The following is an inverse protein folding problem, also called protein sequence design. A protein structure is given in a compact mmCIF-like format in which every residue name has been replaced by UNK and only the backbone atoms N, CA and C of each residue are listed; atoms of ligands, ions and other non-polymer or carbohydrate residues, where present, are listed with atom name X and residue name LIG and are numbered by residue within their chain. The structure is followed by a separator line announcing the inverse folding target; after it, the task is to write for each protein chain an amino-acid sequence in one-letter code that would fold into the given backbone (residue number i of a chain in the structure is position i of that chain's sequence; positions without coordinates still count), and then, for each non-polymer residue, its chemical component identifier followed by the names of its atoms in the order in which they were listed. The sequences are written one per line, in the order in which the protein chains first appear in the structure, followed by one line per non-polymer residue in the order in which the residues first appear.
data_IF_242646322384
#
_entry.id   IF_242646322384
#
_cell.length_a   1.000
_cell.length_b   1.000
_cell.length_c   1.000
_cell.angle_alpha   90.00
_cell.angle_beta   90.00
_cell.angle_gamma   90.00
#
_symmetry.space_group_name_H-M   'P 1'
#
loop_
_entity.id
_entity.type
_entity.pdbx_description
1 polymer ?
#
# COMPACT_ATOMS: atom_id res chain seq x y z
N UNK A 1 18.12 22.34 9.02
CA UNK A 1 16.94 21.95 8.56
C UNK A 1 16.64 21.08 8.94
N UNK A 2 15.28 20.55 9.53
CA UNK A 2 15.10 19.48 10.06
C UNK A 2 14.30 18.85 9.06
N UNK A 3 15.18 17.81 8.63
CA UNK A 3 14.40 16.63 7.36
C UNK A 3 13.35 15.94 7.93
N UNK A 4 11.92 17.28 7.52
CA UNK A 4 10.93 16.45 8.08
C UNK A 4 10.97 15.02 7.32
N UNK A 5 10.88 14.21 8.83
CA UNK A 5 10.48 12.69 8.13
C UNK A 5 9.73 11.95 7.53
N UNK A 6 10.14 11.34 6.16
CA UNK A 6 9.38 11.13 5.01
C UNK A 6 8.42 10.06 5.17
N UNK A 7 7.42 10.16 5.37
CA UNK A 7 6.29 9.23 5.99
C UNK A 7 6.43 7.93 5.06
N UNK A 8 6.15 6.67 5.36
CA UNK A 8 5.92 5.10 4.63
C UNK A 8 4.39 5.18 4.37
N UNK A 9 4.02 5.32 3.08
CA UNK A 9 2.73 5.02 2.87
C UNK A 9 2.59 3.36 2.03
N UNK A 10 2.16 2.76 2.68
CA UNK A 10 1.71 1.36 1.96
C UNK A 10 0.28 1.36 0.91
N UNK A 11 0.96 0.49 -0.45
CA UNK A 11 0.50 0.36 -1.86
C UNK A 11 -0.67 -0.33 -1.37
N UNK A 12 -2.16 -0.56 -1.34
CA UNK A 12 -3.04 -1.29 -1.21
C UNK A 12 -3.71 -1.52 -2.52
N UNK A 13 -3.25 -2.81 -3.24
CA UNK A 13 -4.04 -2.87 -4.41
C UNK A 13 -4.63 -4.12 -4.36
N UNK A 14 -5.49 -4.19 -5.93
CA UNK A 14 -5.67 -5.81 -5.98
C UNK A 14 -4.76 -6.36 -6.33
N UNK A 15 -5.02 -8.29 -6.26
CA UNK A 15 -4.29 -8.56 -7.05
C UNK A 15 -3.92 -9.08 -8.77
N UNK A 16 -5.45 -8.37 -8.90
CA UNK A 16 -5.03 -8.84 -10.40
C UNK A 16 -4.93 -7.27 -11.14
N UNK A 17 -4.17 -6.29 -10.51
CA UNK A 17 -3.78 -5.24 -10.83
C UNK A 17 -2.17 -5.60 -11.46
N UNK A 18 -2.04 -5.38 -12.81
CA UNK A 18 -0.79 -5.61 -13.41
C UNK A 18 0.06 -4.97 -12.73
N UNK A 19 1.69 -5.69 -13.09
CA UNK A 19 2.80 -5.18 -12.34
C UNK A 19 3.40 -3.67 -13.08
N UNK A 20 2.85 -3.28 -14.00
CA UNK A 20 3.04 -2.18 -14.43
C UNK A 20 2.28 -1.11 -14.30
N UNK A 21 1.27 -1.36 -13.76
CA UNK A 21 -0.29 -0.05 -13.35
C UNK A 21 0.32 -0.10 -11.33
N UNK A 22 0.30 -1.02 -10.89
CA UNK A 22 1.20 -1.39 -9.42
C UNK A 22 2.70 0.25 -9.78
N UNK A 23 3.62 -0.43 -10.53
CA UNK A 23 4.75 0.44 -10.87
C UNK A 23 4.02 2.04 -10.97
N UNK A 24 3.29 2.26 -11.82
CA UNK A 24 2.74 3.44 -12.02
C UNK A 24 2.21 4.31 -10.25
N UNK A 25 1.34 3.55 -9.65
CA UNK A 25 1.02 4.10 -8.59
C UNK A 25 1.96 4.22 -7.46
N UNK A 26 3.31 3.37 -6.91
CA UNK A 26 4.32 3.55 -6.42
C UNK A 26 4.88 4.38 -7.04
N UNK A 27 5.03 4.89 -8.32
CA UNK A 27 6.16 5.85 -8.88
C UNK A 27 5.13 7.64 -8.28
N UNK A 28 3.85 7.81 -8.64
CA UNK A 28 2.97 8.56 -8.41
C UNK A 28 3.35 9.20 -6.49
N UNK A 29 2.90 8.34 -5.98
CA UNK A 29 3.61 8.11 -4.52
C UNK A 29 4.60 8.77 -4.29
N UNK A 30 5.63 8.42 -5.25
CA UNK A 30 7.03 8.42 -4.89
C UNK A 30 7.04 10.04 -4.99
N UNK A 31 6.74 10.55 -6.79
CA UNK A 31 6.27 12.08 -6.41
C UNK A 31 5.47 13.08 -5.58
N UNK A 32 4.78 12.66 -4.69
CA UNK A 32 3.97 13.37 -3.97
C UNK A 32 4.64 13.22 -2.47
N UNK A 33 6.06 12.93 -2.67
CA UNK A 33 7.06 12.55 -1.24
C UNK A 33 6.71 12.04 -0.28
N UNK A 34 5.92 10.48 -0.77
CA UNK A 34 6.17 9.32 0.35
C UNK A 34 6.81 8.26 -0.08
N UNK A 35 7.29 7.65 0.58
CA UNK A 35 7.64 6.33 0.34
C UNK A 35 7.20 5.33 0.15
N UNK A 36 7.04 4.65 -0.76
CA UNK A 36 5.52 3.61 -1.54
C UNK A 36 6.41 2.52 -0.88
N UNK A 37 5.93 1.64 -0.27
CA UNK A 37 5.51 0.56 0.39
C UNK A 37 4.61 -0.51 -0.38
N UNK A 38 5.10 -1.23 -1.24
CA UNK A 38 4.06 -2.65 -1.97
C UNK A 38 4.48 -4.01 -1.47
N UNK A 39 4.18 -4.61 -1.18
CA UNK A 39 4.37 -6.15 -0.15
C UNK A 39 4.62 -6.86 -1.41
N UNK A 40 3.68 -6.84 -2.87
CA UNK A 40 3.51 -7.41 -3.84
C UNK A 40 4.81 -7.40 -4.70
N UNK A 41 5.70 -6.33 -4.47
CA UNK A 41 6.97 -6.31 -4.89
C UNK A 41 7.92 -6.79 -4.20
N UNK A 42 8.17 -6.90 -3.10
CA UNK A 42 8.97 -7.20 -2.11
C UNK A 42 8.74 -8.82 -2.17
N UNK A 43 7.20 -9.25 -1.87
CA UNK A 43 7.59 -10.74 -1.59
C UNK A 43 7.02 -11.65 -2.81
N UNK A 44 6.50 -10.88 -3.72
CA UNK A 44 6.42 -11.95 -4.93
C UNK A 44 7.71 -12.33 -5.72
N UNK A 45 8.96 -12.25 -5.21
CA UNK A 45 9.93 -13.15 -5.90
C UNK A 45 10.21 -14.05 -4.73
N UNK A 46 9.48 -15.03 -3.69
CA UNK A 46 10.02 -15.45 -3.06
C UNK A 46 8.90 -15.97 -2.46
N UNK A 47 7.80 -16.10 -2.79
CA UNK A 47 6.32 -16.58 -2.29
C UNK A 47 5.24 -16.74 -3.55
N UNK A 48 4.56 -17.96 -3.63
CA UNK A 48 4.06 -18.65 -4.46
C UNK A 48 2.64 -18.47 -3.88
N UNK A 49 1.70 -17.64 -4.56
CA UNK A 49 0.20 -17.84 -4.12
C UNK A 49 -0.21 -18.76 -4.58
N UNK A 50 0.20 -20.32 -5.21
CA UNK A 50 -0.37 -21.58 -4.92
C UNK A 50 -0.17 -22.36 -3.70
N UNK A 51 0.66 -21.69 -2.97
CA UNK A 51 0.56 -22.32 -1.88
C UNK A 51 0.13 -21.69 -0.73
N UNK A 52 -0.51 -22.64 -0.04
CA UNK A 52 -1.30 -21.84 1.11
C UNK A 52 -0.52 -21.30 2.39
N UNK A 53 0.92 -21.80 2.40
CA UNK A 53 1.49 -21.39 3.95
C UNK A 53 2.48 -20.22 3.52
N UNK A 54 2.79 -20.26 2.25
CA UNK A 54 3.57 -18.93 1.75
C UNK A 54 2.10 -17.72 1.98
N UNK A 55 1.20 -18.23 1.27
CA UNK A 55 0.00 -17.10 1.31
C UNK A 55 -0.71 -16.72 2.52
N UNK A 56 -0.63 -17.60 3.77
CA UNK A 56 -0.65 -16.70 5.38
C UNK A 56 1.09 -15.79 5.57
N UNK A 57 2.14 -16.44 5.05
CA UNK A 57 3.39 -15.71 5.38
C UNK A 57 3.24 -14.11 4.88
N UNK A 58 2.64 -13.90 3.72
CA UNK A 58 2.47 -12.98 2.58
C UNK A 58 1.67 -11.87 3.78
N UNK A 59 0.17 -12.51 3.96
CA UNK A 59 -0.51 -11.57 4.81
C UNK A 59 0.19 -11.17 6.38
N UNK A 60 0.73 -12.45 6.82
CA UNK A 60 1.58 -11.79 8.18
C UNK A 60 2.67 -10.64 8.15
N UNK A 61 3.03 -10.92 7.07
CA UNK A 61 4.06 -9.86 7.10
C UNK A 61 3.68 -8.64 6.01
N UNK A 62 2.99 -8.40 5.22
CA UNK A 62 2.16 -7.55 4.87
C UNK A 62 1.70 -6.86 6.07
N UNK A 63 0.99 -6.92 7.25
CA UNK A 63 0.39 -6.80 8.11
C UNK A 63 1.63 -6.07 9.19
N UNK A 64 2.79 -6.29 8.77
CA UNK A 64 3.83 -6.01 9.69
C UNK A 64 4.17 -4.60 9.28
N UNK A 65 4.65 -4.62 7.56
CA UNK A 65 4.70 -3.28 6.82
C UNK A 65 3.36 -1.91 7.11
N UNK A 66 2.10 -2.75 7.04
CA UNK A 66 0.83 -2.12 7.04
C UNK A 66 0.95 -1.07 8.72
N UNK A 67 1.75 -1.96 9.59
CA UNK A 67 1.87 -0.89 10.66
C UNK A 67 2.81 -0.02 11.05
N UNK A 68 3.99 -0.14 10.24
CA UNK A 68 4.95 0.78 10.38
C UNK A 68 4.33 2.14 9.16
N UNK A 69 3.46 2.02 8.78
CA UNK A 69 3.13 3.01 7.67
C UNK A 69 2.28 4.30 8.25
N UNK A 70 1.88 5.37 7.53
CA UNK A 70 1.48 6.22 8.42
C UNK A 70 0.36 6.34 7.99
N UNK A 71 0.25 5.27 6.66
CA UNK A 71 -1.18 5.60 5.79
C UNK A 71 -0.96 4.37 4.67
N UNK A 72 -2.03 4.06 4.17
CA UNK A 72 -2.36 3.17 3.27
C UNK A 72 -3.29 3.54 2.24
N UNK A 73 -2.52 3.80 1.16
CA UNK A 73 -3.49 3.98 -0.15
C UNK A 73 -3.66 3.20 -0.78
N UNK A 74 -5.27 2.93 -0.98
CA UNK A 74 -6.38 2.77 -1.90
C UNK A 74 -5.91 2.55 -3.27
N UNK A 75 -5.06 1.20 -4.22
CA UNK A 75 -5.13 2.09 -5.84
C UNK A 75 -5.66 1.24 -6.39
N UNK A 76 -6.31 1.27 -7.27
CA UNK A 76 -7.69 0.36 -8.11
C UNK A 76 -8.88 1.13 -8.26
N UNK A 77 -9.52 0.76 -9.18
CA UNK A 77 -10.96 1.39 -9.11
C UNK A 77 -12.14 0.68 -8.36
N UNK A 78 -11.89 -0.38 -7.86
CA UNK A 78 -12.45 -1.23 -7.25
C UNK A 78 -11.77 -1.75 -5.90
N UNK A 79 -12.94 -2.18 -4.68
CA UNK A 79 -11.73 -2.51 -3.40
C UNK A 79 -12.06 -4.02 -3.66
N UNK A 80 -11.12 -4.98 -3.90
CA UNK A 80 -11.47 -6.44 -3.56
C UNK A 80 -11.79 -6.76 -2.19
N UNK A 81 -12.06 -8.21 -1.82
CA UNK A 81 -11.88 -9.01 -0.04
C UNK A 81 -10.80 -8.51 0.14
N UNK A 82 -9.70 -8.51 -0.73
CA UNK A 82 -8.48 -8.90 0.56
C UNK A 82 -8.02 -7.23 0.51
N UNK A 83 -8.27 -6.49 -0.04
CA UNK A 83 -7.76 -5.26 -0.27
C UNK A 83 -9.09 -4.20 1.30
N UNK A 84 -10.30 -5.11 1.38
CA UNK A 84 -10.79 -4.92 2.42
C UNK A 84 -10.22 -4.98 3.75
N UNK A 85 -9.74 -6.46 4.29
CA UNK A 85 -9.12 -6.62 4.83
C UNK A 85 -7.75 -5.94 5.46
N UNK A 86 -7.23 -5.39 4.18
CA UNK A 86 -6.10 -4.07 4.66
C UNK A 86 -6.57 -2.58 4.97
N UNK A 87 -8.01 -2.48 4.63
CA UNK A 87 -8.36 -0.71 4.85
C UNK A 87 -8.98 -0.91 6.59
N UNK A 88 -9.57 -2.25 6.71
CA UNK A 88 -10.07 -2.55 8.02
C UNK A 88 -9.32 -2.78 9.08
N UNK A 89 -8.16 -2.73 8.53
CA UNK A 89 -6.73 -3.20 9.41
C UNK A 89 -6.22 -1.71 9.79
N UNK A 90 -5.86 -0.74 8.81
CA UNK A 90 -5.56 0.34 8.89
C UNK A 90 -6.41 1.41 9.92
N UNK A 91 -7.91 1.04 9.71
CA UNK A 91 -9.01 1.60 10.39
C UNK A 91 -8.87 1.49 11.88
N UNK A 92 -8.99 -0.12 12.15
CA UNK A 92 -8.08 -0.45 13.56
C UNK A 92 -7.55 0.03 14.28
N UNK A 93 -6.30 0.37 13.14
CA UNK A 93 -4.76 0.53 13.69
C UNK A 93 -4.96 2.72 14.22
N UNK A 94 -6.04 3.33 13.22
CA UNK A 94 -5.90 4.61 13.35
C UNK A 94 -4.93 4.94 12.57
N UNK A 95 -4.91 3.90 11.45
CA UNK A 95 -3.19 4.26 9.72
C UNK A 95 -4.75 5.23 9.02
N UNK A 96 -4.24 5.98 8.25
CA UNK A 96 -4.96 7.06 7.52
C UNK A 96 -4.78 6.37 6.41
N UNK A 97 -6.65 6.05 6.01
CA UNK A 97 -6.62 5.48 4.50
C UNK A 97 -7.45 6.34 3.70
N UNK A 98 -6.62 6.83 2.40
CA UNK A 98 -6.93 7.59 1.58
C UNK A 98 -6.68 6.80 0.36
N UNK A 99 -6.90 7.29 -0.90
CA UNK A 99 -7.13 6.66 -1.96
C UNK A 99 -5.72 7.86 -2.85
N UNK A 100 -5.65 7.45 -4.21
CA UNK A 100 -4.18 8.03 -5.05
C UNK A 100 -5.03 9.63 -5.05
N UNK A 101 -5.94 9.78 -5.61
CA UNK A 101 -6.44 11.09 -6.01
C UNK A 101 -6.77 11.71 -5.12
N UNK A 102 -7.07 11.10 -3.84
CA UNK A 102 -7.22 12.07 -2.90
C UNK A 102 -6.07 12.23 -2.21
N UNK A 103 -4.45 11.68 -1.98
CA UNK A 103 -3.28 12.46 -1.97
C UNK A 103 -2.96 13.46 -3.43
N UNK A 104 -2.93 13.57 -4.39
CA UNK A 104 -2.84 14.35 -5.27
C UNK A 104 -3.78 15.84 -4.66
N UNK A 105 -4.82 15.52 -4.17
CA UNK A 105 -5.88 16.84 -4.25
C UNK A 105 -5.26 17.66 -3.15
N UNK A 106 -4.47 16.38 -1.97
CA UNK A 106 -4.25 17.42 -0.68
C UNK A 106 -2.59 18.29 -1.25
N UNK A 107 -2.16 17.61 -1.94
CA UNK A 107 -0.71 18.13 -2.85
C UNK A 107 -0.90 19.44 -3.06
N UNK A 108 -1.76 19.40 -4.20
CA UNK A 108 -2.23 20.66 -4.70
C UNK A 108 -3.20 21.36 -4.53
N UNK A 109 -4.02 21.34 -2.89
CA UNK A 109 -4.61 21.80 -1.92
C UNK A 109 -3.23 23.25 -1.36
N UNK A 110 -2.08 22.35 -1.38
CA UNK A 110 -0.98 23.60 -0.87
C UNK A 110 0.11 24.03 -1.45
#
# INVERSE_FOLDING_TARGET
MERMEQALAYVCCSAEESRVKVQKYCRKIYELGYVPICPRFVFSPFLEESDAEDMQGYGRMSHILLRRCRMVVVCGKEVTGTMNTEISMADRLHIICTTLDGLVQIKESK
#
